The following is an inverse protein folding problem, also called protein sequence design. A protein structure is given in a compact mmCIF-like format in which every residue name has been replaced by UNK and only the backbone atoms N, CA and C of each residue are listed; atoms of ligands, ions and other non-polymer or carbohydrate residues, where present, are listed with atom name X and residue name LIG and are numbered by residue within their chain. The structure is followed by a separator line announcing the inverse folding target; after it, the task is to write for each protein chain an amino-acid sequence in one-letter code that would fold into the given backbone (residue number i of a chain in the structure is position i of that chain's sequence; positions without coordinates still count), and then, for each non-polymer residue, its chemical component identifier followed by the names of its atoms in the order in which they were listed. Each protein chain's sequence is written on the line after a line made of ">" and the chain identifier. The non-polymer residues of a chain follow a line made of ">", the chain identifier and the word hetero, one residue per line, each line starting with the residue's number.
data_IF_483732438497
#
_entry.id   IF_483732438497
#
_cell.length_a   1.000
_cell.length_b   1.000
_cell.length_c   1.000
_cell.angle_alpha   90.00
_cell.angle_beta   90.00
_cell.angle_gamma   90.00
#
_symmetry.space_group_name_H-M   'P 1'
#
loop_
_entity.id
_entity.type
_entity.pdbx_description
1 polymer ?
#
# COMPACT_ATOMS: atom_id res chain seq x y z
N UNK A 1 -25.73 -31.53 5.22
CA UNK A 1 -24.76 -30.02 5.43
C UNK A 1 -24.10 -29.15 4.21
N UNK A 2 -25.23 -28.15 3.50
CA UNK A 2 -24.94 -27.86 2.29
C UNK A 2 -25.48 -26.75 2.15
N UNK A 3 -25.80 -25.76 3.26
CA UNK A 3 -25.75 -24.58 3.12
C UNK A 3 -24.61 -23.72 3.95
N UNK A 4 -23.28 -23.86 5.17
CA UNK A 4 -22.33 -23.63 5.14
C UNK A 4 -21.60 -23.48 4.24
N UNK A 5 -21.48 -24.05 2.91
CA UNK A 5 -20.70 -24.15 2.00
C UNK A 5 -20.56 -22.82 1.04
N UNK A 6 -21.47 -22.73 0.89
CA UNK A 6 -22.85 -21.16 -0.06
C UNK A 6 -21.70 -20.01 0.26
N UNK A 7 -22.01 -19.77 1.90
CA UNK A 7 -22.13 -18.26 2.42
C UNK A 7 -20.88 -18.17 2.43
N UNK A 8 -19.82 -18.95 2.84
CA UNK A 8 -18.26 -18.90 2.89
C UNK A 8 -17.49 -18.96 1.48
N UNK A 9 -18.04 -19.09 0.40
CA UNK A 9 -17.77 -18.87 -1.00
C UNK A 9 -18.27 -17.44 -1.25
N UNK A 10 -19.44 -17.52 -0.99
CA UNK A 10 -19.73 -15.48 -1.45
C UNK A 10 -18.94 -14.48 -0.50
N UNK A 11 -18.78 -14.52 0.69
CA UNK A 11 -17.92 -14.53 1.60
C UNK A 11 -16.46 -14.20 1.19
N UNK A 12 -15.69 -14.93 0.73
CA UNK A 12 -14.60 -14.81 -0.15
C UNK A 12 -14.72 -14.22 -0.97
N UNK A 13 -15.50 -14.39 -2.32
CA UNK A 13 -15.93 -13.37 -3.38
C UNK A 13 -15.90 -12.27 -3.08
N UNK A 14 -16.72 -11.28 -2.47
CA UNK A 14 -16.94 -9.95 -1.65
C UNK A 14 -15.97 -9.23 -1.21
N UNK A 15 -15.22 -9.93 -0.02
CA UNK A 15 -14.13 -9.09 -0.01
C UNK A 15 -12.58 -9.47 -0.84
N UNK A 16 -12.40 -10.38 -1.33
CA UNK A 16 -11.41 -10.62 -2.80
C UNK A 16 -11.66 -9.14 -3.55
N UNK A 17 -12.99 -8.90 -4.16
CA UNK A 17 -13.70 -8.31 -4.70
C UNK A 17 -13.01 -6.71 -4.75
N UNK A 18 -13.82 -6.24 -2.87
CA UNK A 18 -13.03 -4.73 -2.34
C UNK A 18 -11.53 -4.72 -2.74
N UNK A 19 -10.83 -6.02 -2.11
CA UNK A 19 -9.30 -6.15 -1.91
C UNK A 19 -8.93 -5.85 -3.72
N UNK A 20 -9.58 -5.98 -4.88
CA UNK A 20 -9.15 -5.93 -6.01
C UNK A 20 -9.43 -4.55 -6.03
N UNK A 21 -10.39 -3.70 -5.91
CA UNK A 21 -10.87 -2.30 -6.11
C UNK A 21 -9.79 -1.47 -5.41
N UNK A 22 -9.47 -1.73 -3.80
CA UNK A 22 -8.76 -1.28 -3.21
C UNK A 22 -7.18 -1.52 -3.92
N UNK A 23 -6.29 -2.05 -4.32
CA UNK A 23 -5.32 -2.76 -5.01
C UNK A 23 -4.90 -1.62 -6.21
N UNK A 24 -6.56 -1.86 -6.90
CA UNK A 24 -6.51 -0.65 -8.47
C UNK A 24 -6.16 0.56 -8.21
N UNK A 25 -6.77 1.09 -7.37
CA UNK A 25 -6.54 2.08 -6.24
C UNK A 25 -5.43 2.82 -6.05
N UNK A 26 -5.16 2.15 -5.25
CA UNK A 26 -3.96 2.27 -5.12
C UNK A 26 -2.55 2.41 -6.15
N UNK A 27 -2.32 1.67 -7.24
CA UNK A 27 -1.84 1.06 -8.27
C UNK A 27 -2.02 2.49 -9.08
N UNK A 28 -3.36 3.26 -9.08
CA UNK A 28 -3.50 4.26 -9.84
C UNK A 28 -2.91 5.71 -8.79
N UNK A 29 -3.31 5.56 -7.77
CA UNK A 29 -2.70 6.52 -6.87
C UNK A 29 -1.26 7.01 -7.05
N UNK A 30 -0.71 5.78 -6.84
CA UNK A 30 1.01 5.76 -6.94
C UNK A 30 1.49 6.33 -8.39
N UNK A 31 0.74 5.59 -9.11
CA UNK A 31 1.52 6.03 -10.69
C UNK A 31 1.22 7.57 -11.19
N UNK A 32 -0.19 7.98 -10.17
CA UNK A 32 -0.25 9.15 -10.57
C UNK A 32 0.80 10.10 -9.85
N UNK A 33 0.85 10.01 -8.87
CA UNK A 33 2.19 10.62 -7.73
C UNK A 33 3.82 10.27 -8.34
N UNK A 34 3.64 9.41 -8.49
CA UNK A 34 5.30 9.03 -9.37
C UNK A 34 5.30 10.40 -10.93
N UNK A 35 4.41 10.16 -11.64
CA UNK A 35 4.45 10.84 -12.53
C UNK A 35 4.29 12.53 -12.14
N UNK A 36 4.40 12.98 -11.35
CA UNK A 36 4.28 14.39 -10.94
C UNK A 36 6.23 14.33 -10.18
N UNK A 37 6.14 13.29 -9.41
CA UNK A 37 7.57 13.47 -8.89
C UNK A 37 8.88 13.32 -10.17
N UNK A 38 8.73 11.92 -11.00
CA UNK A 38 9.64 12.11 -12.14
C UNK A 38 9.71 13.46 -12.97
N UNK A 39 8.95 14.59 -13.22
CA UNK A 39 9.56 15.57 -13.75
C UNK A 39 10.70 16.70 -13.19
N UNK A 40 10.57 16.22 -12.11
CA UNK A 40 10.94 17.30 -11.29
C UNK A 40 12.17 16.43 -10.48
N UNK A 41 12.35 15.42 -10.18
CA UNK A 41 13.78 14.94 -9.80
C UNK A 41 14.37 13.76 -10.44
N UNK A 42 15.34 14.07 -11.31
CA UNK A 42 16.40 13.30 -11.69
C UNK A 42 17.85 13.52 -10.83
N UNK A 43 17.39 12.57 -10.00
CA UNK A 43 18.89 11.71 -9.38
C UNK A 43 18.25 10.27 -8.67
N UNK A 44 19.18 9.58 -8.80
CA UNK A 44 19.74 8.39 -7.85
C UNK A 44 18.57 8.29 -7.08
N UNK A 45 17.89 6.55 -6.95
CA UNK A 45 17.92 5.56 -6.26
C UNK A 45 17.72 5.31 -5.07
N UNK A 46 16.14 6.07 -4.92
CA UNK A 46 15.14 5.63 -4.05
C UNK A 46 14.23 4.99 -4.09
N UNK A 47 14.19 4.09 -3.30
CA UNK A 47 12.23 3.43 -3.02
C UNK A 47 11.53 4.65 -2.47
N UNK A 48 10.81 5.12 -3.25
CA UNK A 48 9.95 6.08 -3.08
C UNK A 48 8.46 6.04 -2.58
N UNK A 49 8.25 6.77 -1.06
CA UNK A 49 6.56 6.25 -0.85
C UNK A 49 5.82 5.61 -2.03
N UNK A 50 5.78 6.70 -3.02
CA UNK A 50 4.64 5.99 -4.13
C UNK A 50 4.85 4.62 -4.93
N UNK A 51 6.35 4.37 -4.94
CA UNK A 51 6.62 3.22 -5.50
C UNK A 51 6.30 1.78 -4.89
N UNK A 52 6.67 1.68 -3.25
CA UNK A 52 5.96 1.20 -2.43
C UNK A 52 4.33 1.19 -2.31
N UNK A 53 3.72 1.91 -2.58
CA UNK A 53 2.24 1.99 -2.62
C UNK A 53 1.46 1.61 -4.07
N UNK A 54 2.70 0.91 -5.09
CA UNK A 54 2.18 0.13 -6.51
C UNK A 54 2.42 -1.05 -6.58
N UNK A 55 3.60 -1.16 -6.12
CA UNK A 55 4.20 -2.80 -5.65
C UNK A 55 3.78 -3.25 -4.77
N UNK A 56 2.84 -2.80 -3.24
CA UNK A 56 1.78 -3.44 -2.06
C UNK A 56 0.45 -3.82 -3.13
N UNK A 57 0.15 -2.78 -4.12
CA UNK A 57 -1.38 -2.66 -4.68
C UNK A 57 -1.20 -3.42 -5.69
N UNK A 58 0.24 -3.65 -6.25
CA UNK A 58 0.39 -5.34 -7.54
C UNK A 58 -0.07 -6.25 -6.65
N UNK A 59 0.49 -6.52 -4.75
CA UNK A 59 0.57 -7.95 -4.79
C UNK A 59 -0.50 -8.13 -3.83
N UNK A 60 -1.54 -6.90 -3.79
CA UNK A 60 -2.81 -6.50 -3.29
C UNK A 60 -3.61 -7.68 -4.58
N UNK A 61 -3.67 -6.83 -5.99
CA UNK A 61 -4.35 -7.41 -6.70
C UNK A 61 -4.26 -8.77 -7.49
N UNK A 62 -2.86 -9.12 -7.02
CA UNK A 62 -2.40 -10.56 -7.80
C UNK A 62 -3.17 -11.47 -6.58
N UNK A 63 -2.95 -11.06 -5.13
CA UNK A 63 -3.73 -12.15 -4.55
C UNK A 63 -4.92 -12.11 -4.15
N UNK A 64 -5.65 -10.92 -4.39
CA UNK A 64 -7.69 -11.23 -4.81
C UNK A 64 -7.79 -11.63 -5.89
N UNK A 65 -7.34 -11.35 -7.07
CA UNK A 65 -7.33 -12.48 -8.17
C UNK A 65 -7.01 -13.45 -8.01
N UNK A 66 -6.36 -14.30 -7.52
CA UNK A 66 -6.55 -15.67 -6.93
C UNK A 66 -7.28 -15.87 -5.85
N UNK A 67 -7.72 -15.17 -5.39
CA UNK A 67 -9.01 -15.87 -4.09
C UNK A 67 -10.17 -15.49 -4.90
N UNK A 68 -10.63 -14.67 -5.88
CA UNK A 68 -11.57 -15.08 -6.71
C UNK A 68 -11.34 -16.07 -7.98
N UNK A 69 -10.48 -16.28 -8.43
CA UNK A 69 -10.21 -17.52 -9.65
C UNK A 69 -10.56 -18.43 -8.74
N UNK A 70 -10.13 -18.68 -7.60
CA UNK A 70 -10.18 -19.92 -6.48
C UNK A 70 -11.60 -20.39 -6.23
N UNK A 71 -12.28 -19.14 -5.85
CA UNK A 71 -13.39 -18.75 -5.44
C UNK A 71 -14.41 -19.22 -6.47
N UNK A 72 -14.50 -19.21 -7.68
CA UNK A 72 -14.89 -19.32 -9.17
C UNK A 72 -14.63 -21.19 -9.69
N UNK A 73 -13.49 -21.61 -9.58
CA UNK A 73 -13.29 -22.02 -10.57
C UNK A 73 -12.95 -24.08 -8.88
N UNK A 74 -13.62 -23.61 -8.53
CA UNK A 74 -13.96 -24.78 -6.93
C UNK A 74 -12.27 -25.49 -6.91
N UNK A 75 -11.35 -24.94 -7.28
CA UNK A 75 -10.10 -25.86 -7.37
C UNK A 75 -9.08 -25.88 -6.15
N UNK A 76 -9.51 -26.96 -5.26
CA UNK A 76 -8.68 -26.95 -3.94
C UNK A 76 -7.32 -26.53 -3.99
N UNK A 77 -6.44 -26.62 -5.24
CA UNK A 77 -5.52 -26.31 -4.81
C UNK A 77 -5.16 -24.85 -5.25
N UNK A 78 -5.87 -23.92 -5.92
CA UNK A 78 -6.00 -22.67 -6.27
C UNK A 78 -5.80 -21.81 -4.29
N UNK A 79 -7.32 -22.60 -4.09
CA UNK A 79 -7.24 -21.85 -2.74
C UNK A 79 -6.66 -22.35 -1.72
N UNK A 80 -6.10 -23.70 -1.45
CA UNK A 80 -4.43 -24.05 -0.70
C UNK A 80 -3.42 -23.28 -0.99
N UNK A 81 -3.05 -22.31 -2.36
CA UNK A 81 -2.01 -21.65 -2.83
C UNK A 81 -2.41 -20.32 -1.90
N UNK A 82 -3.57 -19.95 -2.30
CA UNK A 82 -4.13 -18.49 -1.82
C UNK A 82 -4.20 -18.41 -0.23
N UNK A 83 -4.30 -19.47 0.81
CA UNK A 83 -4.14 -19.24 1.81
C UNK A 83 -3.02 -19.44 2.74
N UNK A 84 -1.73 -20.18 1.55
CA UNK A 84 -0.73 -20.03 1.93
C UNK A 84 0.14 -18.82 1.61
N UNK A 85 -0.14 -17.91 0.62
CA UNK A 85 0.37 -16.89 0.45
C UNK A 85 -0.47 -15.63 1.42
N UNK A 86 -1.57 -16.28 1.70
CA UNK A 86 -2.08 -14.93 2.72
C UNK A 86 -1.20 -15.38 4.16
N UNK A 87 -1.39 -16.59 4.95
CA UNK A 87 -0.01 -16.75 5.45
C UNK A 87 1.35 -16.59 5.82
N UNK A 88 1.66 -16.75 4.43
CA UNK A 88 3.28 -15.87 4.49
C UNK A 88 2.69 -14.39 5.03
N UNK A 89 1.87 -13.92 3.92
CA UNK A 89 2.10 -11.90 4.48
C UNK A 89 1.93 -12.14 5.35
N UNK A 90 1.02 -13.01 6.38
CA UNK A 90 0.80 -12.14 8.19
C UNK A 90 2.00 -12.77 8.70
N UNK A 91 2.77 -13.38 8.10
CA UNK A 91 4.19 -13.75 8.96
C UNK A 91 4.99 -12.14 8.49
N UNK A 92 5.42 -11.98 7.23
CA UNK A 92 5.49 -10.56 7.15
C UNK A 92 5.28 -9.82 7.33
N UNK A 93 4.20 -9.18 7.92
CA UNK A 93 3.63 -8.41 8.60
C UNK A 93 3.63 -8.44 10.09
N UNK A 94 3.54 -9.57 11.12
CA UNK A 94 4.07 -9.52 12.33
C UNK A 94 5.46 -9.00 12.39
N UNK A 95 6.65 -9.54 11.37
CA UNK A 95 8.03 -9.41 11.35
C UNK A 95 8.00 -7.68 10.85
N UNK A 96 7.46 -7.53 10.06
CA UNK A 96 7.19 -5.79 9.45
C UNK A 96 6.99 -5.17 11.18
N UNK A 97 5.60 -5.29 11.30
CA UNK A 97 5.27 -4.61 12.93
C UNK A 97 6.25 -4.42 14.08
N UNK A 98 6.97 -5.52 14.30
CA UNK A 98 8.18 -5.75 15.33
C UNK A 98 9.18 -5.00 15.00
N UNK A 99 9.80 -4.99 13.43
CA UNK A 99 10.81 -4.14 13.41
C UNK A 99 10.40 -2.80 13.28
N UNK A 100 9.14 -2.50 12.53
CA UNK A 100 8.84 -0.79 13.00
C UNK A 100 8.90 -0.68 14.41
N UNK A 101 8.38 -0.97 14.97
CA UNK A 101 8.15 -1.10 16.88
C UNK A 101 9.57 -0.61 17.31
N UNK A 102 10.65 -1.22 16.87
CA UNK A 102 11.92 -1.41 17.63
C UNK A 102 12.53 -0.16 16.80
N UNK A 103 12.27 0.51 15.70
CA UNK A 103 12.78 1.70 14.78
C UNK A 103 12.10 2.78 14.86
N UNK A 104 11.43 2.86 15.58
CA UNK A 104 10.23 4.02 16.07
C UNK A 104 10.96 5.33 15.72
N UNK A 105 11.97 5.03 16.82
CA UNK A 105 13.07 6.51 16.73
C UNK A 105 13.53 7.02 15.25
N UNK A 106 14.44 5.73 14.94
CA UNK A 106 15.01 6.04 13.69
C UNK A 106 13.84 6.61 12.60
N UNK A 107 12.91 5.64 11.96
CA UNK A 107 11.96 5.92 10.97
C UNK A 107 11.64 7.61 11.75
N UNK A 108 10.97 8.25 12.67
CA UNK A 108 10.40 8.93 12.68
C UNK A 108 11.65 10.59 12.89
N UNK A 109 13.08 10.45 12.75
CA UNK A 109 14.35 11.12 12.57
C UNK A 109 14.13 11.02 11.00
N UNK A 110 14.22 9.89 10.29
CA UNK A 110 14.34 9.96 8.63
C UNK A 110 13.16 10.86 8.41
N UNK A 111 11.76 10.75 9.00
CA UNK A 111 10.59 11.39 8.20
C UNK A 111 10.88 12.93 7.88
N UNK A 112 11.20 13.01 9.30
CA UNK A 112 11.45 14.67 9.76
C UNK A 112 12.71 14.98 8.87
N UNK A 113 13.83 14.83 8.06
CA UNK A 113 14.20 14.70 7.42
C UNK A 113 14.04 15.11 6.09
N UNK A 114 13.52 13.64 5.79
CA UNK A 114 12.85 13.75 4.01
C UNK A 114 11.63 15.05 4.38
N UNK A 115 10.87 15.22 4.90
CA UNK A 115 9.86 16.54 5.09
C UNK A 115 10.18 17.75 5.21
N UNK A 116 11.22 18.34 5.85
CA UNK A 116 12.10 19.09 5.93
C UNK A 116 12.41 19.62 4.54
N UNK A 117 13.01 18.39 3.84
CA UNK A 117 13.74 18.90 2.64
C UNK A 117 12.90 19.47 1.61
N UNK A 118 11.99 19.72 1.11
CA UNK A 118 11.07 20.10 0.34
C UNK A 118 10.85 21.70 0.87
N UNK A 119 10.86 22.06 2.05
CA UNK A 119 10.93 23.17 2.93
C UNK A 119 11.75 24.06 2.25
N UNK A 120 13.21 23.51 2.45
CA UNK A 120 14.59 23.94 2.45
C UNK A 120 14.58 24.66 0.47
N UNK A 121 14.35 23.39 -0.16
CA UNK A 121 15.11 23.63 -1.57
C UNK A 121 13.68 24.72 -2.38
N UNK A 122 12.52 25.01 -2.22
CA UNK A 122 11.42 25.80 -2.53
C UNK A 122 10.86 25.64 -4.06
N UNK A 123 10.35 24.14 -3.92
CA UNK A 123 9.94 23.49 -5.37
C UNK A 123 8.70 24.31 -5.16
N UNK A 124 8.00 25.00 -6.35
CA UNK A 124 7.09 25.46 -6.66
C UNK A 124 6.05 24.66 -6.53
N UNK A 125 6.39 23.50 -7.29
CA UNK A 125 5.16 22.20 -7.79
C UNK A 125 4.80 21.77 -6.54
N UNK A 126 5.69 21.57 -4.84
CA UNK A 126 5.64 21.04 -3.84
C UNK A 126 4.51 22.04 -3.01
N UNK A 127 4.29 22.78 -2.79
CA UNK A 127 4.14 23.92 -2.04
C UNK A 127 2.52 23.90 -1.96
N UNK A 128 1.74 23.65 -3.04
CA UNK A 128 0.09 23.93 -3.23
C UNK A 128 -0.01 22.52 -2.57
N UNK A 129 0.15 21.53 -2.07
CA UNK A 129 0.02 20.20 -1.71
C UNK A 129 0.51 20.32 -0.28
N UNK A 130 1.82 21.07 0.15
CA UNK A 130 1.95 21.19 1.36
C UNK A 130 1.07 21.98 1.95
N UNK A 131 0.84 23.19 1.66
CA UNK A 131 -0.03 23.96 2.24
C UNK A 131 -1.86 23.58 2.43
N UNK A 132 -2.25 22.91 1.42
CA UNK A 132 -3.23 21.72 1.79
C UNK A 132 -3.40 20.62 2.82
N UNK A 133 -1.73 20.12 2.62
CA UNK A 133 -1.59 18.99 4.35
C UNK A 133 -1.86 20.06 5.38
N UNK A 134 -0.92 21.54 5.51
CA UNK A 134 -1.19 22.53 6.84
C UNK A 134 -2.19 22.34 7.52
N UNK A 135 -2.93 22.75 6.50
CA UNK A 135 -4.39 23.41 6.31
C UNK A 135 -5.75 22.26 6.77
N UNK A 136 -5.28 21.20 6.11
CA UNK A 136 -6.11 19.71 6.72
C UNK A 136 -5.84 19.09 8.06
N UNK A 137 -4.69 19.51 8.53
CA UNK A 137 -3.86 19.04 10.09
C UNK A 137 -3.79 20.11 10.83
N UNK A 138 -4.00 21.45 10.55
CA UNK A 138 -3.87 22.67 11.23
C UNK A 138 -2.08 22.35 11.97
N UNK A 139 -1.21 22.14 11.24
CA UNK A 139 -0.25 22.04 11.55
C UNK A 139 1.22 23.01 11.07
N UNK A 140 2.20 23.52 11.50
CA UNK A 140 2.97 23.94 10.79
C UNK A 140 4.22 24.02 11.12
N UNK A 141 4.79 22.68 10.15
CA UNK A 141 6.14 22.14 10.57
C UNK A 141 6.14 21.03 11.24
N UNK A 142 7.16 20.64 11.25
CA UNK A 142 7.15 18.63 11.87
C UNK A 142 8.15 18.62 13.06
N UNK A 143 7.49 19.46 13.97
CA UNK A 143 8.32 19.93 15.18
C UNK A 143 7.06 19.09 16.02
#
# INVERSE_FOLDING_TARGET
>A
VQGSSTCNKYLLFVFNFEFVICGLALIKVGAVVIKKDVTEFMDSKYVSAPTILIVVGCIIFVVAFLGCCGAVKENQCMVMTYGLLVFVILVVELAGGISAYMYKGEVKDFLKQNMNDPLVQQKKDALPLWDEMKSKWKCCGVD
#
